data_IF_513042495773
#
_entry.id   IF_513042495773
#
_cell.length_a   1.000
_cell.length_b   1.000
_cell.length_c   1.000
_cell.angle_alpha   90.00
_cell.angle_beta   90.00
_cell.angle_gamma   90.00
#
_symmetry.space_group_name_H-M   'P 1'
#
loop_
_entity.id
_entity.type
_entity.pdbx_description
1 polymer ?
#
# COMPACT_ATOMS: atom_id res chain seq x y z
N UNK A 1 9.00 19.67 14.07
CA UNK A 1 8.18 18.91 13.03
C UNK A 1 8.20 17.60 13.46
N UNK A 2 6.49 17.19 13.91
CA UNK A 2 6.27 15.97 14.65
C UNK A 2 5.88 15.39 13.48
N UNK A 3 6.01 14.00 13.67
CA UNK A 3 5.82 12.66 12.59
C UNK A 3 5.24 11.83 13.49
N UNK A 4 4.22 10.98 12.80
CA UNK A 4 3.63 9.87 13.26
C UNK A 4 3.83 8.94 12.18
N UNK A 5 4.19 7.47 12.75
CA UNK A 5 4.40 6.31 12.29
C UNK A 5 3.27 5.42 12.70
N UNK A 6 2.34 4.88 11.89
CA UNK A 6 2.03 3.87 12.30
C UNK A 6 2.56 2.36 12.00
N UNK A 7 2.22 1.31 12.46
CA UNK A 7 3.45 0.15 12.17
C UNK A 7 1.99 -1.25 12.87
N UNK A 8 1.40 -1.71 10.91
CA UNK A 8 0.32 -2.57 11.37
C UNK A 8 1.25 -4.12 11.52
N UNK A 9 1.30 -4.67 12.37
CA UNK A 9 2.00 -6.23 12.23
C UNK A 9 0.95 -7.39 12.67
N UNK A 10 1.51 -8.97 12.76
CA UNK A 10 0.73 -10.01 12.96
C UNK A 10 0.58 -9.65 14.29
N UNK A 11 0.37 -8.82 15.23
CA UNK A 11 0.00 -8.96 16.87
C UNK A 11 0.11 -7.47 17.16
N UNK A 12 -0.84 -6.98 16.48
CA UNK A 12 -1.18 -5.67 16.33
C UNK A 12 -0.48 -4.00 15.86
N UNK A 13 -1.37 -3.04 16.09
CA UNK A 13 -0.78 -2.02 15.87
C UNK A 13 0.29 -1.36 16.73
N UNK A 14 1.31 -0.60 16.42
CA UNK A 14 2.42 -0.16 17.24
C UNK A 14 2.18 1.06 16.59
N UNK A 15 2.00 2.76 17.01
CA UNK A 15 2.26 3.84 17.02
C UNK A 15 4.03 4.54 17.16
N UNK A 16 4.18 4.78 16.33
CA UNK A 16 6.13 5.24 16.63
C UNK A 16 5.93 7.16 16.43
N UNK A 17 6.10 7.89 17.34
CA UNK A 17 6.14 9.01 17.12
C UNK A 17 7.42 9.73 17.41
N UNK A 18 8.20 10.87 16.37
CA UNK A 18 9.14 11.37 16.69
C UNK A 18 8.83 12.94 16.70
N UNK A 19 9.07 13.53 17.37
CA UNK A 19 8.93 15.23 17.62
C UNK A 19 10.10 16.19 17.10
N UNK A 20 11.02 15.10 17.11
CA UNK A 20 12.62 16.10 16.50
C UNK A 20 13.10 15.55 15.23
N UNK A 21 11.98 15.82 14.33
CA UNK A 21 12.24 15.53 12.74
C UNK A 21 12.98 14.60 12.26
N UNK A 22 12.50 13.39 12.89
CA UNK A 22 12.59 12.10 12.98
C UNK A 22 14.07 11.54 13.07
N UNK A 23 14.65 12.15 14.12
CA UNK A 23 16.04 11.67 14.79
C UNK A 23 16.19 10.54 15.73
N UNK A 24 15.00 10.97 16.51
CA UNK A 24 14.55 9.74 17.56
C UNK A 24 12.92 9.29 18.08
N UNK A 25 12.62 8.06 17.98
CA UNK A 25 10.87 7.55 18.45
C UNK A 25 11.24 7.14 19.16
N UNK A 26 9.58 7.42 20.09
CA UNK A 26 8.93 6.94 20.95
C UNK A 26 7.91 5.94 20.14
N UNK A 27 8.20 4.53 20.28
CA UNK A 27 7.36 3.25 19.86
C UNK A 27 5.92 3.23 21.36
N UNK A 28 5.03 3.41 21.08
CA UNK A 28 3.78 2.70 21.71
C UNK A 28 3.80 1.15 21.97
N UNK A 29 3.59 0.75 23.21
CA UNK A 29 2.79 -0.81 23.47
C UNK A 29 2.09 -1.02 22.28
N UNK A 30 1.55 -2.33 22.04
CA UNK A 30 0.76 -2.95 20.91
C UNK A 30 -0.92 -2.42 21.43
N UNK A 31 -1.59 -2.19 20.25
CA UNK A 31 -2.65 -1.83 20.31
C UNK A 31 -3.66 -3.04 19.45
N UNK A 32 -4.55 -3.73 20.08
CA UNK A 32 -5.01 -4.32 19.41
C UNK A 32 -3.65 -6.40 19.53
N UNK A 33 -3.27 -6.37 20.57
CA UNK A 33 -2.30 -7.61 20.42
C UNK A 33 -2.49 -8.81 20.03
N UNK A 34 -3.92 -9.35 19.92
CA UNK A 34 -3.92 -10.56 19.31
C UNK A 34 -4.82 -10.19 17.66
N UNK A 35 -4.31 -9.75 17.05
CA UNK A 35 -5.02 -9.02 15.63
C UNK A 35 -4.31 -9.06 15.00
N UNK A 36 -4.16 -9.54 13.46
CA UNK A 36 -3.30 -8.90 12.43
C UNK A 36 -3.90 -7.08 11.83
N UNK A 37 -3.04 -6.56 11.80
CA UNK A 37 -3.25 -5.16 11.03
C UNK A 37 -2.74 -5.20 9.61
N UNK A 38 -3.05 -5.70 8.76
CA UNK A 38 -2.73 -5.33 7.58
C UNK A 38 -2.97 -3.80 6.75
N UNK A 39 -3.89 -3.07 7.00
CA UNK A 39 -4.56 -1.89 6.35
C UNK A 39 -4.47 -0.88 7.89
N UNK A 40 -3.77 0.34 7.01
CA UNK A 40 -3.70 1.71 8.20
C UNK A 40 -4.02 2.72 6.76
N UNK A 41 -4.35 3.63 7.31
CA UNK A 41 -4.25 5.16 7.10
C UNK A 41 -4.20 6.35 8.16
N UNK A 42 -3.52 7.22 8.38
CA UNK A 42 -3.66 8.37 9.15
C UNK A 42 -4.30 9.65 8.24
N UNK A 43 -5.16 10.03 8.48
CA UNK A 43 -5.84 10.91 7.25
C UNK A 43 -5.72 12.49 8.12
N UNK A 44 -5.02 13.00 7.45
CA UNK A 44 -4.37 14.74 7.90
C UNK A 44 -5.54 15.52 6.92
N UNK A 45 -6.26 15.41 6.26
CA UNK A 45 -7.16 16.36 5.53
C UNK A 45 -8.23 17.15 6.45
N UNK A 46 -8.48 16.50 7.53
CA UNK A 46 -9.58 17.22 8.64
C UNK A 46 -8.28 17.75 9.41
N UNK A 47 -8.97 19.05 9.97
CA UNK A 47 -8.36 19.40 11.28
C UNK A 47 -7.61 19.18 12.30
N UNK A 48 -8.25 17.78 12.85
CA UNK A 48 -7.99 16.72 13.76
C UNK A 48 -7.58 15.62 13.08
N UNK A 49 -6.47 15.19 12.81
CA UNK A 49 -5.71 13.83 12.24
C UNK A 49 -6.48 12.83 12.92
N UNK A 50 -6.73 11.79 12.24
CA UNK A 50 -7.49 10.68 12.21
C UNK A 50 -6.48 9.36 12.13
N UNK A 51 -6.85 8.10 12.96
CA UNK A 51 -5.99 7.29 12.62
C UNK A 51 -7.18 5.99 12.17
N UNK A 52 -7.10 5.27 10.78
CA UNK A 52 -7.86 4.28 10.63
C UNK A 52 -7.06 3.05 10.33
N UNK A 53 -7.70 1.60 11.03
CA UNK A 53 -6.95 0.58 10.72
C UNK A 53 -8.24 -0.59 10.44
N UNK A 54 -7.87 -1.83 10.04
CA UNK A 54 -8.65 -2.75 9.57
C UNK A 54 -7.66 -3.74 10.39
N UNK A 55 -8.55 -4.29 11.43
CA UNK A 55 -7.96 -5.10 12.36
C UNK A 55 -8.75 -6.87 12.33
N UNK A 56 -7.82 -7.78 12.10
CA UNK A 56 -8.27 -9.18 12.02
C UNK A 56 -8.12 -9.58 13.21
N UNK A 57 -9.17 -9.98 13.45
CA UNK A 57 -9.41 -10.86 15.20
C UNK A 57 -9.69 -12.10 14.83
N UNK A 58 -9.09 -13.40 15.21
CA UNK A 58 -9.02 -14.67 15.15
C UNK A 58 -10.28 -15.48 15.47
N UNK A 59 -11.18 -14.58 16.38
CA UNK A 59 -12.52 -14.90 17.14
C UNK A 59 -13.22 -13.68 16.93
N UNK A 60 -13.49 -12.83 16.12
CA UNK A 60 -14.44 -11.85 16.17
C UNK A 60 -14.48 -11.44 14.23
N UNK A 61 -13.17 -11.83 13.82
CA UNK A 61 -13.13 -11.69 12.34
C UNK A 61 -12.62 -10.03 11.84
N UNK A 62 -12.70 -9.70 10.76
CA UNK A 62 -12.44 -8.61 10.26
C UNK A 62 -12.83 -7.12 10.59
N UNK A 63 -12.75 -6.09 11.39
CA UNK A 63 -13.35 -4.63 11.16
C UNK A 63 -12.56 -3.88 10.89
N UNK A 64 -13.49 -2.37 10.74
CA UNK A 64 -12.85 -1.33 10.93
C UNK A 64 -12.79 -0.72 11.87
N UNK A 65 -11.63 0.42 12.39
CA UNK A 65 -11.82 1.43 13.79
C UNK A 65 -11.11 2.26 13.69
N UNK A 66 -12.17 3.37 14.22
CA UNK A 66 -11.05 4.77 13.76
C UNK A 66 -10.53 5.95 15.17
N UNK A 67 -9.57 6.23 15.08
CA UNK A 67 -9.06 7.01 16.47
C UNK A 67 -9.47 8.29 16.00
N UNK A 68 -9.97 9.34 16.56
CA UNK A 68 -9.88 10.85 16.25
C UNK A 68 -8.91 11.89 17.22
N UNK A 69 -8.14 10.86 18.34
CA UNK A 69 -7.05 11.47 18.83
C UNK A 69 -5.44 10.84 18.81
N UNK A 70 -5.09 10.36 17.51
CA UNK A 70 -3.72 9.91 17.09
C UNK A 70 -3.65 8.20 18.08
N UNK A 71 -4.72 7.50 18.20
CA UNK A 71 -4.42 6.48 18.50
C UNK A 71 -4.40 5.96 19.99
N UNK A 72 -5.24 7.30 20.52
CA UNK A 72 -5.41 7.57 22.54
C UNK A 72 -6.33 6.16 22.58
N UNK A 73 -7.34 6.46 21.89
CA UNK A 73 -8.90 5.94 21.76
C UNK A 73 -9.09 5.15 20.67
N UNK A 74 -9.67 4.38 20.68
CA UNK A 74 -10.63 3.42 19.47
C UNK A 74 -11.60 3.90 19.41
N UNK A 75 -12.93 3.81 18.26
CA UNK A 75 -14.21 3.76 18.37
C UNK A 75 -14.30 2.35 18.27
N UNK A 76 -15.21 1.66 18.84
CA UNK A 76 -15.93 0.47 18.70
C UNK A 76 -17.53 0.37 18.55
N UNK A 77 -17.54 0.08 17.32
CA UNK A 77 -19.26 0.31 16.46
C UNK A 77 -19.75 -0.63 16.89
N UNK A 78 -21.51 -0.39 17.60
CA UNK A 78 -22.08 -1.90 18.11
C UNK A 78 -22.38 -2.48 16.40
N UNK A 79 -22.55 -2.17 15.18
CA UNK A 79 -22.49 -2.31 14.31
C UNK A 79 -21.47 -2.63 13.46
N UNK A 80 -21.29 -3.72 12.47
CA UNK A 80 -20.10 -3.51 11.41
C UNK A 80 -20.08 -3.21 10.81
N UNK A 81 -18.48 -1.87 10.47
CA UNK A 81 -18.88 -1.11 9.88
C UNK A 81 -18.55 -0.87 8.24
N UNK A 82 -18.18 -2.21 8.19
CA UNK A 82 -17.74 -2.68 6.63
C UNK A 82 -18.34 -4.06 7.10
N UNK A 83 -19.18 -4.33 5.71
CA UNK A 83 -19.97 -5.39 5.68
C UNK A 83 -20.22 -5.71 4.25
N UNK A 84 -20.42 -6.56 3.58
CA UNK A 84 -20.91 -7.17 2.41
C UNK A 84 -22.09 -7.83 2.41
N UNK A 85 -23.57 -6.48 1.17
CA UNK A 85 -24.76 -6.90 1.57
C UNK A 85 -25.15 -8.37 1.47
N UNK A 86 -26.18 -8.37 2.26
CA UNK A 86 -26.76 -10.22 1.85
C UNK A 86 -27.02 -10.73 0.66
N UNK A 87 -27.42 -9.59 -0.68
CA UNK A 87 -27.42 -10.18 -2.06
C UNK A 87 -26.24 -10.18 -2.28
N UNK A 88 -25.10 -10.00 -1.71
CA UNK A 88 -23.65 -10.71 -2.16
C UNK A 88 -22.89 -11.78 -2.31
N UNK A 89 -23.26 -12.84 -1.43
CA UNK A 89 -23.06 -14.36 -1.10
C UNK A 89 -21.39 -14.27 -0.27
N UNK A 90 -20.94 -13.22 -0.11
CA UNK A 90 -20.21 -12.85 0.08
C UNK A 90 -19.59 -12.47 1.54
N UNK A 91 -18.64 -12.54 2.63
CA UNK A 91 -17.92 -12.59 3.74
C UNK A 91 -16.79 -11.98 3.57
N UNK A 92 -16.67 -10.73 4.65
CA UNK A 92 -15.30 -9.75 4.69
C UNK A 92 -14.49 -10.97 5.29
N UNK A 93 -13.55 -11.31 5.01
CA UNK A 93 -11.90 -11.98 5.31
C UNK A 93 -11.00 -11.08 5.52
N UNK A 94 -11.22 -9.92 5.22
CA UNK A 94 -9.92 -8.79 5.93
C UNK A 94 -9.92 -7.62 4.90
N UNK A 95 -9.23 -6.61 5.78
CA UNK A 95 -9.23 -5.03 4.80
C UNK A 95 -7.24 -5.27 4.29
N UNK A 96 -7.30 -5.02 3.21
CA UNK A 96 -6.52 -4.61 2.50
C UNK A 96 -5.65 -3.21 2.38
N UNK A 97 -6.56 -2.25 2.27
CA UNK A 97 -5.88 -0.86 1.95
C UNK A 97 -6.94 -0.13 2.87
N UNK A 98 -6.79 0.57 3.36
CA UNK A 98 -7.35 2.08 3.31
C UNK A 98 -6.89 3.47 2.78
N UNK A 99 -7.50 3.76 2.32
CA UNK A 99 -7.03 4.80 1.42
C UNK A 99 -8.30 6.33 1.53
N UNK A 100 -7.98 7.48 2.21
CA UNK A 100 -8.49 8.54 2.46
C UNK A 100 -8.83 8.95 0.83
N UNK A 101 -9.44 9.70 0.42
CA UNK A 101 -9.92 10.36 -0.73
C UNK A 101 -8.82 11.58 -1.15
N UNK A 102 -9.12 12.76 -1.88
CA UNK A 102 -8.79 14.08 -2.12
C UNK A 102 -8.83 14.97 -1.26
N UNK A 103 -8.46 16.11 -1.15
CA UNK A 103 -8.52 17.17 0.05
C UNK A 103 -9.98 17.60 -0.56
N UNK A 104 -10.41 17.54 -1.83
CA UNK A 104 -12.31 17.85 -2.27
C UNK A 104 -13.11 17.36 -1.48
N UNK A 105 -12.68 15.75 -0.97
CA UNK A 105 -13.86 14.93 -0.37
C UNK A 105 -13.35 14.58 1.29
N UNK A 106 -12.88 15.74 2.20
CA UNK A 106 -12.48 15.26 3.38
C UNK A 106 -13.13 14.21 4.18
N UNK A 107 -14.29 13.61 3.74
CA UNK A 107 -14.84 12.54 4.58
C UNK A 107 -15.27 11.49 3.74
N UNK A 108 -14.61 10.97 2.46
CA UNK A 108 -14.61 10.19 2.04
C UNK A 108 -13.03 9.32 1.96
N UNK A 109 -13.71 7.84 2.37
CA UNK A 109 -12.29 7.05 2.95
C UNK A 109 -13.03 5.73 2.01
N UNK A 110 -11.89 5.12 1.05
CA UNK A 110 -11.77 4.32 0.73
C UNK A 110 -11.34 2.61 1.04
N UNK A 111 -12.39 1.59 1.09
CA UNK A 111 -11.60 0.49 1.75
C UNK A 111 -11.63 -0.66 0.77
N UNK A 112 -10.10 -1.45 0.51
CA UNK A 112 -9.68 -2.23 -0.38
C UNK A 112 -9.74 -3.62 0.66
N UNK A 113 -10.37 -4.74 0.19
CA UNK A 113 -10.70 -5.80 0.60
C UNK A 113 -10.86 -7.56 0.04
N UNK A 114 -10.79 -8.12 1.01
CA UNK A 114 -10.74 -9.69 0.59
C UNK A 114 -12.10 -10.31 1.07
N UNK A 115 -12.78 -10.86 -0.18
CA UNK A 115 -12.49 -11.02 -1.20
C UNK A 115 -12.06 -9.93 -2.01
N UNK A 116 -12.00 -9.88 -3.05
CA UNK A 116 -11.43 -8.24 -3.72
C UNK A 116 -12.74 -7.68 -4.47
N UNK A 117 -12.69 -6.31 -3.47
CA UNK A 117 -14.02 -5.75 -3.73
C UNK A 117 -13.69 -4.26 -2.89
N UNK A 118 -14.08 -3.10 -3.60
CA UNK A 118 -14.04 -1.41 -3.25
C UNK A 118 -15.45 -1.46 -2.20
N UNK A 119 -15.13 -0.84 -1.49
CA UNK A 119 -16.04 0.23 -0.48
C UNK A 119 -15.73 1.53 -0.30
N UNK A 120 -16.67 2.42 0.07
CA UNK A 120 -16.22 3.47 -0.09
C UNK A 120 -17.60 4.10 1.18
N UNK A 121 -16.72 5.05 2.26
CA UNK A 121 -17.25 5.36 3.08
C UNK A 121 -17.61 7.21 2.90
N UNK A 122 -19.16 8.00 3.44
CA UNK A 122 -18.86 9.40 2.96
C UNK A 122 -18.79 10.19 4.68
N UNK A 123 -18.38 9.13 5.72
CA UNK A 123 -18.91 9.57 7.35
C UNK A 123 -17.44 9.26 7.66
N UNK A 124 -16.30 9.35 7.04
CA UNK A 124 -14.64 9.42 7.78
C UNK A 124 -14.36 7.95 8.25
N UNK A 125 -14.88 7.01 7.74
CA UNK A 125 -14.58 5.22 7.90
C UNK A 125 -15.34 4.78 8.82
N UNK A 126 -16.76 5.40 9.18
CA UNK A 126 -17.86 4.93 10.65
C UNK A 126 -18.31 4.10 10.01
N UNK A 127 -18.77 4.00 8.54
CA UNK A 127 -19.35 3.49 7.98
C UNK A 127 -18.82 3.10 6.54
N UNK A 128 -19.30 2.30 5.37
CA UNK A 128 -18.95 1.64 4.59
C UNK A 128 -20.06 1.19 3.66
N UNK A 129 -19.88 1.28 2.13
CA UNK A 129 -20.88 1.03 1.23
C UNK A 129 -20.06 0.24 -0.02
N UNK A 130 -20.89 -0.77 -0.09
CA UNK A 130 -19.80 -1.34 -1.22
C UNK A 130 -19.95 -0.44 -3.03
N UNK A 131 -18.85 -0.56 -3.24
CA UNK A 131 -18.66 0.17 -4.92
C UNK A 131 -19.29 -1.22 -5.76
N UNK A 132 -21.08 -0.79 -5.94
CA UNK A 132 -21.29 -2.16 -7.48
C UNK A 132 -21.02 -2.02 -8.49
N UNK A 133 -20.16 -1.14 -9.34
CA UNK A 133 -19.86 -1.29 -10.44
C UNK A 133 -18.50 -1.73 -10.61
N UNK A 134 -17.99 -2.11 -9.59
CA UNK A 134 -16.72 -3.23 -9.40
C UNK A 134 -16.89 -4.23 -9.29
N UNK A 135 -18.20 -4.40 -8.05
CA UNK A 135 -18.40 -5.87 -7.80
C UNK A 135 -19.53 -6.42 -8.64
N UNK A 136 -20.02 -5.67 -9.59
CA UNK A 136 -20.68 -6.51 -10.49
C UNK A 136 -20.03 -6.39 -12.26
N UNK A 137 -18.61 -6.33 -11.87
CA UNK A 137 -18.16 -6.03 -13.37
C UNK A 137 -17.89 -7.67 -13.36
N UNK A 138 -17.92 -7.92 -15.26
CA UNK A 138 -18.09 -9.17 -15.63
C UNK A 138 -17.16 -10.18 -15.35
N UNK A 139 -15.64 -9.51 -15.24
CA UNK A 139 -14.40 -10.50 -15.03
C UNK A 139 -14.40 -10.94 -13.62
N UNK A 140 -15.11 -10.76 -12.71
CA UNK A 140 -15.07 -10.11 -11.05
C UNK A 140 -15.43 -11.86 -11.26
N UNK A 141 -16.19 -12.69 -11.69
CA UNK A 141 -16.25 -14.56 -11.40
C UNK A 141 -15.02 -15.30 -11.96
N UNK A 142 -13.90 -14.44 -12.64
CA UNK A 142 -13.20 -15.28 -13.59
C UNK A 142 -11.44 -14.79 -12.84
N UNK A 143 -11.64 -13.48 -11.64
CA UNK A 143 -10.41 -13.39 -10.81
C UNK A 143 -10.20 -14.70 -9.98
N UNK A 144 -8.51 -14.77 -9.70
CA UNK A 144 -8.26 -15.73 -9.07
C UNK A 144 -6.99 -15.41 -7.77
N UNK A 145 -7.67 -16.34 -6.98
CA UNK A 145 -6.22 -15.90 -5.72
C UNK A 145 -5.08 -16.28 -6.37
N UNK A 146 -3.84 -14.98 -5.76
CA UNK A 146 -2.97 -15.09 -6.03
C UNK A 146 -2.70 -15.75 -4.57
N UNK A 147 -0.78 -15.91 -4.23
CA UNK A 147 -0.45 -16.45 -2.92
C UNK A 147 -0.67 -15.91 -2.15
N UNK A 148 -0.88 -14.27 -2.17
CA UNK A 148 -1.50 -13.91 -1.01
C UNK A 148 -3.12 -13.43 -0.44
N UNK A 149 -3.73 -14.53 -1.22
CA UNK A 149 -4.92 -14.21 -1.18
C UNK A 149 -6.18 -13.34 -2.38
N UNK A 150 -7.28 -13.59 -2.93
CA UNK A 150 -7.52 -12.73 -3.86
C UNK A 150 -8.11 -11.12 -2.88
N UNK A 151 -7.44 -10.16 -3.23
CA UNK A 151 -7.40 -8.77 -2.26
C UNK A 151 -7.48 -7.54 -3.66
N UNK A 152 -8.27 -6.42 -2.91
CA UNK A 152 -7.89 -5.63 -3.37
C UNK A 152 -7.29 -4.83 -2.26
N UNK A 153 -5.88 -4.37 -2.81
CA UNK A 153 -4.81 -3.67 -2.40
C UNK A 153 -4.62 -2.66 -2.69
N UNK A 154 -5.08 -1.85 -3.30
CA UNK A 154 -4.51 -0.59 -3.90
C UNK A 154 -5.57 -0.06 -4.56
N UNK A 155 -5.57 1.65 -4.05
CA UNK A 155 -6.77 2.57 -4.84
C UNK A 155 -5.85 3.92 -4.64
N UNK A 156 -6.25 4.78 -5.85
CA UNK A 156 -5.58 5.92 -6.54
C UNK A 156 -6.62 6.63 -6.55
N UNK A 157 -7.04 7.09 -6.01
CA UNK A 157 -8.29 8.19 -6.40
C UNK A 157 -7.38 9.72 -6.73
N UNK A 158 -8.05 10.07 -7.88
CA UNK A 158 -7.06 11.04 -8.97
C UNK A 158 -6.92 12.57 -8.51
N UNK A 159 -5.76 12.90 -7.94
CA UNK A 159 -5.89 14.39 -7.29
C UNK A 159 -6.89 14.99 -7.40
N UNK A 160 -7.24 15.58 -8.95
CA UNK A 160 -8.05 16.96 -9.40
C UNK A 160 -9.21 16.35 -9.70
N UNK A 161 -9.70 15.00 -10.14
CA UNK A 161 -11.37 14.49 -10.64
C UNK A 161 -11.85 13.35 -9.57
N UNK A 162 -12.07 13.84 -8.82
CA UNK A 162 -13.16 12.73 -7.85
C UNK A 162 -13.77 12.05 -8.38
N UNK A 163 -14.59 11.94 -9.63
CA UNK A 163 -14.98 10.56 -10.26
C UNK A 163 -14.26 9.66 -11.08
N UNK A 164 -12.97 10.14 -10.93
CA UNK A 164 -11.93 9.37 -11.47
C UNK A 164 -10.74 7.88 -10.33
N UNK A 165 -10.96 6.79 -10.37
CA UNK A 165 -10.11 6.22 -9.38
C UNK A 165 -9.28 5.07 -10.06
N UNK A 166 -8.55 4.33 -9.55
CA UNK A 166 -7.65 3.63 -9.84
C UNK A 166 -7.56 2.42 -9.00
N UNK A 167 -7.71 1.31 -9.30
CA UNK A 167 -7.88 0.12 -8.08
C UNK A 167 -6.86 -0.75 -8.73
N UNK A 168 -5.88 -1.69 -7.73
CA UNK A 168 -4.94 -2.98 -8.27
C UNK A 168 -5.51 -3.92 -7.08
N UNK A 169 -5.52 -5.15 -7.89
CA UNK A 169 -5.93 -6.32 -7.09
C UNK A 169 -5.10 -7.88 -7.73
N UNK A 170 -4.62 -8.52 -6.66
CA UNK A 170 -4.01 -9.95 -6.85
C UNK A 170 -4.74 -10.42 -7.87
N UNK A 171 -3.92 -10.80 -8.82
CA UNK A 171 -4.23 -11.58 -10.02
C UNK A 171 -5.47 -11.16 -10.86
N UNK A 172 -5.81 -10.16 -10.44
CA UNK A 172 -7.29 -9.45 -11.43
C UNK A 172 -6.24 -8.05 -12.36
N UNK A 173 -5.81 -7.70 -11.92
CA UNK A 173 -4.81 -6.45 -12.50
C UNK A 173 -5.25 -5.10 -11.99
N UNK A 174 -4.99 -3.96 -12.91
CA UNK A 174 -5.56 -2.51 -12.65
C UNK A 174 -6.99 -2.30 -12.96
N UNK A 175 -8.05 -1.55 -12.73
CA UNK A 175 -8.92 -1.57 -13.08
C UNK A 175 -9.11 0.14 -12.49
N UNK A 176 -10.27 1.06 -13.81
CA UNK A 176 -10.05 2.36 -13.97
C UNK A 176 -11.63 2.57 -14.10
N UNK A 177 -11.84 3.69 -13.53
CA UNK A 177 -13.14 4.36 -13.63
C UNK A 177 -13.13 5.99 -13.83
N UNK A 178 -14.11 6.75 -14.59
CA UNK A 178 -14.13 7.81 -14.77
C UNK A 178 -15.13 8.60 -14.22
N UNK A 179 -16.75 7.39 -13.74
CA UNK A 179 -17.63 8.09 -13.30
C UNK A 179 -18.24 7.87 -12.19
N UNK A 180 -16.88 7.74 -11.16
CA UNK A 180 -17.14 7.89 -9.81
C UNK A 180 -17.63 6.45 -9.21
N UNK A 181 -17.23 5.45 -10.21
CA UNK A 181 -17.27 4.30 -9.62
C UNK A 181 -18.31 3.60 -10.15
N UNK A 182 -19.51 3.87 -10.69
CA UNK A 182 -20.57 3.40 -11.68
C UNK A 182 -20.06 2.14 -12.94
N UNK A 183 -19.40 2.45 -13.89
CA UNK A 183 -18.65 1.50 -14.56
C UNK A 183 -16.95 1.71 -14.14
N UNK A 184 -16.22 0.05 -14.80
CA UNK A 184 -15.27 0.24 -14.74
C UNK A 184 -14.42 -0.56 -15.54
N UNK A 185 -13.13 -0.29 -16.11
CA UNK A 185 -12.59 -1.19 -17.32
C UNK A 185 -11.02 -1.53 -17.09
N UNK A 186 -10.54 -2.49 -17.13
CA UNK A 186 -9.27 -2.93 -17.11
C UNK A 186 -8.15 -2.02 -18.26
N UNK A 187 -7.14 -1.84 -17.35
CA UNK A 187 -5.81 -0.89 -18.23
C UNK A 187 -4.71 -1.55 -18.02
N UNK A 188 -4.19 -2.73 -18.32
CA UNK A 188 -3.17 -4.01 -18.16
C UNK A 188 -2.58 -4.21 -19.50
N UNK A 189 -2.43 -3.29 -20.36
CA UNK A 189 -1.73 -3.39 -21.62
C UNK A 189 -0.67 -3.10 -21.63
N UNK A 190 0.48 -4.02 -21.92
CA UNK A 190 1.88 -4.61 -21.72
C UNK A 190 2.18 -5.02 -20.34
N UNK A 191 1.43 -5.10 -19.51
CA UNK A 191 2.02 -5.69 -18.20
C UNK A 191 1.99 -7.34 -18.33
N UNK A 192 3.05 -7.64 -18.14
CA UNK A 192 2.57 -9.44 -17.89
C UNK A 192 2.22 -10.18 -17.09
N UNK A 193 1.65 -11.31 -17.31
CA UNK A 193 0.96 -11.83 -16.82
C UNK A 193 1.29 -13.48 -16.79
N UNK A 194 2.43 -14.15 -16.54
CA UNK A 194 3.34 -15.00 -16.52
C UNK A 194 2.49 -16.63 -16.26
N UNK A 195 0.93 -16.36 -15.62
CA UNK A 195 0.56 -17.34 -14.90
C UNK A 195 -0.68 -17.53 -15.92
N UNK A 196 -0.88 -16.64 -16.65
CA UNK A 196 -2.23 -17.05 -17.48
C UNK A 196 -1.77 -17.39 -18.88
N UNK A 197 -2.39 -18.08 -19.54
CA UNK A 197 -2.50 -18.34 -20.98
C UNK A 197 -2.28 -17.08 -22.05
N UNK A 198 -1.87 -17.30 -22.60
CA UNK A 198 -1.23 -15.63 -23.75
C UNK A 198 -0.44 -14.70 -23.59
N UNK A 199 0.07 -13.89 -24.11
CA UNK A 199 1.63 -12.87 -23.69
C UNK A 199 0.51 -11.63 -22.74
N UNK A 200 -0.03 -11.26 -23.22
CA UNK A 200 -1.16 -9.97 -22.55
C UNK A 200 -2.31 -10.37 -22.69
N UNK A 201 -2.65 -11.42 -21.15
CA UNK A 201 -4.37 -11.14 -21.23
C UNK A 201 -4.62 -9.50 -20.83
N UNK A 202 -6.14 -9.15 -20.73
CA UNK A 202 -6.86 -7.95 -20.35
C UNK A 202 -6.70 -8.08 -19.21
N UNK A 203 -6.73 -9.36 -18.73
CA UNK A 203 -7.10 -9.27 -16.48
C UNK A 203 -5.86 -10.38 -16.35
N UNK A 204 -5.72 -10.58 -14.69
CA UNK A 204 -5.03 -11.82 -14.45
C UNK A 204 -3.74 -11.13 -13.87
N UNK A 205 -3.36 -10.15 -14.29
CA UNK A 205 -1.60 -9.51 -13.92
C UNK A 205 -1.84 -9.43 -12.37
N UNK A 206 -0.34 -10.18 -12.04
CA UNK A 206 -0.08 -10.22 -10.62
C UNK A 206 0.32 -8.69 -10.36
N UNK A 207 -0.85 -7.97 -10.06
CA UNK A 207 0.21 -6.79 -9.49
C UNK A 207 0.11 -6.69 -8.00
N UNK A 208 1.20 -5.98 -7.76
CA UNK A 208 1.62 -6.00 -6.25
C UNK A 208 2.31 -4.55 -5.64
N UNK A 209 1.63 -3.19 -5.94
CA UNK A 209 1.64 -2.29 -6.00
C UNK A 209 1.69 -1.43 -7.35
N UNK A 210 0.70 -0.06 -6.65
CA UNK A 210 1.08 0.95 -8.12
C UNK A 210 1.27 2.49 -7.65
N UNK A 211 1.61 2.88 -7.89
CA UNK A 211 1.94 4.65 -7.47
C UNK A 211 1.48 5.89 -8.62
N UNK A 212 0.83 6.73 -8.42
CA UNK A 212 1.15 8.00 -8.99
C UNK A 212 2.32 9.08 -8.74
N UNK A 213 2.52 9.18 -10.21
CA UNK A 213 3.79 10.12 -10.06
C UNK A 213 3.23 11.86 -9.37
N UNK A 214 4.16 12.30 -8.54
CA UNK A 214 3.68 13.91 -8.04
C UNK A 214 3.14 14.89 -8.73
N UNK A 215 3.85 15.22 -10.22
CA UNK A 215 3.40 15.72 -11.29
C UNK A 215 1.96 16.22 -11.91
N UNK A 216 2.29 14.74 -12.12
CA UNK A 216 1.21 14.19 -13.19
C UNK A 216 0.57 12.96 -13.05
N UNK A 217 -0.92 13.09 -12.54
CA UNK A 217 -1.40 11.77 -12.08
C UNK A 217 -1.78 10.20 -13.33
N UNK A 218 -1.78 10.90 -14.57
CA UNK A 218 -1.84 10.24 -15.64
C UNK A 218 -0.60 9.31 -15.20
N UNK A 219 0.44 9.92 -15.20
CA UNK A 219 2.13 8.84 -15.24
C UNK A 219 1.80 8.16 -14.03
N UNK A 220 2.07 6.98 -13.98
CA UNK A 220 1.82 5.68 -13.10
C UNK A 220 2.89 4.93 -13.50
N UNK A 221 3.57 4.18 -12.15
CA UNK A 221 4.34 3.15 -11.97
C UNK A 221 3.91 1.84 -10.75
N UNK A 222 4.29 0.67 -11.18
CA UNK A 222 3.37 -0.47 -11.00
C UNK A 222 4.44 -1.30 -11.06
N UNK A 223 4.37 -2.36 -9.67
CA UNK A 223 5.42 -3.67 -8.91
C UNK A 223 4.35 -4.34 -9.82
N UNK A 224 4.86 -5.14 -10.62
CA UNK A 224 4.28 -6.67 -10.46
C UNK A 224 4.84 -7.77 -10.26
N UNK A 225 4.29 -8.76 -10.31
CA UNK A 225 5.33 -10.09 -10.22
C UNK A 225 6.52 -10.34 -11.16
N UNK A 226 6.39 -10.31 -12.53
CA UNK A 226 7.44 -10.16 -13.76
C UNK A 226 8.03 -8.42 -13.90
N UNK A 227 8.00 -7.98 -13.19
CA UNK A 227 8.31 -6.54 -12.87
C UNK A 227 8.40 -5.08 -13.10
N UNK A 228 8.81 -4.27 -12.71
CA UNK A 228 8.55 -2.59 -12.81
C UNK A 228 8.38 -2.16 -13.81
N UNK A 229 6.90 -1.23 -14.09
CA UNK A 229 6.32 -0.52 -14.91
C UNK A 229 6.22 0.92 -15.00
N UNK A 230 6.38 1.36 -16.30
CA UNK A 230 5.93 2.50 -16.24
C UNK A 230 4.55 2.93 -17.48
N UNK A 231 3.38 3.81 -16.33
CA UNK A 231 2.43 4.51 -17.58
C UNK A 231 2.36 6.21 -17.87
N UNK A 232 2.16 6.51 -18.77
CA UNK A 232 2.23 7.63 -19.12
C UNK A 232 1.03 8.59 -19.92
N UNK A 233 -0.28 7.22 -19.76
CA UNK A 233 -1.47 7.88 -20.42
C UNK A 233 -2.33 7.27 -19.52
N UNK A 234 -2.68 7.11 -18.11
CA UNK A 234 -3.43 7.28 -17.40
C UNK A 234 -3.67 5.45 -16.77
N UNK A 235 -2.95 4.43 -17.67
CA UNK A 235 -2.75 3.54 -17.35
C UNK A 235 -3.06 2.68 -19.10
N UNK A 236 -3.24 3.41 -19.99
CA UNK A 236 -3.52 2.80 -20.80
C UNK A 236 -2.72 1.65 -21.76
N UNK A 237 -1.56 2.45 -21.53
CA UNK A 237 -0.30 1.45 -21.58
C UNK A 237 1.06 1.24 -20.77
N UNK A 238 1.56 0.59 -20.38
CA UNK A 238 2.70 -0.02 -19.63
C UNK A 238 3.84 0.15 -20.25
N UNK A 239 4.72 0.32 -19.89
CA UNK A 239 6.65 -0.25 -20.37
C UNK A 239 7.38 -0.17 -19.29
N UNK A 240 8.00 -1.61 -19.79
CA UNK A 240 9.46 -2.19 -18.47
C UNK A 240 9.95 -1.13 -18.13
N UNK A 241 10.62 -0.70 -17.22
CA UNK A 241 11.53 0.02 -16.55
C UNK A 241 12.17 -0.13 -15.37
N UNK A 242 12.43 -1.70 -15.68
CA UNK A 242 13.01 -2.22 -14.50
C UNK A 242 14.74 -2.55 -14.99
N UNK A 243 15.04 -2.08 -16.16
CA UNK A 243 16.44 -2.20 -16.73
C UNK A 243 17.44 -1.41 -16.10
N UNK A 244 18.30 -2.45 -15.01
CA UNK A 244 18.94 -1.38 -14.38
C UNK A 244 18.85 -1.63 -13.17
N UNK A 245 17.64 -2.55 -11.97
CA UNK A 245 17.59 -3.08 -11.02
C UNK A 245 18.64 -3.99 -10.73
N UNK A 246 18.55 -4.56 -9.64
CA UNK A 246 19.71 -5.67 -9.43
C UNK A 246 18.96 -6.94 -9.96
N UNK A 247 20.17 -8.36 -9.78
CA UNK A 247 19.13 -8.78 -10.84
C UNK A 247 18.16 -9.96 -10.54
N UNK A 248 17.16 -9.16 -10.00
CA UNK A 248 15.88 -9.24 -9.21
C UNK A 248 14.89 -8.14 -9.78
N UNK A 249 14.01 -8.44 -10.86
CA UNK A 249 12.88 -7.50 -11.18
C UNK A 249 11.42 -7.75 -10.47
N UNK A 250 11.91 -8.79 -9.09
CA UNK A 250 10.96 -8.94 -8.11
C UNK A 250 10.98 -8.00 -7.00
N UNK A 251 9.44 -8.20 -6.61
CA UNK A 251 9.77 -7.14 -5.10
C UNK A 251 7.73 -6.92 -5.21
N UNK A 252 7.63 -6.39 -3.57
CA UNK A 252 6.24 -5.92 -3.18
C UNK A 252 5.89 -4.71 -3.48
N UNK A 253 6.76 -3.64 -2.49
CA UNK A 253 6.38 -2.54 -2.99
C UNK A 253 6.89 -1.31 -4.07
N UNK A 254 5.85 -0.48 -4.42
CA UNK A 254 6.67 0.51 -5.27
C UNK A 254 6.26 2.26 -4.30
N UNK A 255 6.80 2.75 -4.33
CA UNK A 255 6.21 4.15 -3.89
C UNK A 255 7.03 5.38 -4.36
N UNK A 256 6.26 6.36 -5.27
CA UNK A 256 6.34 7.52 -5.90
C UNK A 256 6.82 8.70 -4.59
N UNK A 257 8.03 9.78 -4.98
CA UNK A 257 8.17 10.45 -4.04
C UNK A 257 6.82 11.55 -3.91
N UNK A 258 6.15 12.07 -2.63
CA UNK A 258 4.89 12.75 -3.06
C UNK A 258 4.98 14.20 -3.76
N UNK A 259 6.20 14.81 -3.84
CA UNK A 259 6.73 16.30 -4.59
C UNK A 259 7.26 16.48 -5.84
N UNK A 260 8.43 15.03 -5.73
CA UNK A 260 9.29 15.19 -7.14
C UNK A 260 8.76 14.48 -8.02
N UNK A 261 8.59 14.65 -9.18
CA UNK A 261 8.27 14.25 -10.25
C UNK A 261 8.82 13.05 -10.82
N UNK A 262 8.85 11.64 -11.39
CA UNK A 262 9.85 10.55 -11.78
C UNK A 262 10.48 10.36 -10.74
N UNK A 263 10.86 10.36 -9.35
CA UNK A 263 11.78 10.22 -7.87
C UNK A 263 10.37 8.72 -7.42
N UNK A 264 10.66 7.74 -7.84
CA UNK A 264 10.29 6.24 -7.30
C UNK A 264 11.18 5.06 -6.37
N UNK A 265 10.55 4.64 -5.50
CA UNK A 265 11.34 3.58 -4.86
C UNK A 265 11.04 1.89 -4.62
N UNK A 266 11.54 1.47 -4.80
CA UNK A 266 11.26 -0.19 -4.78
C UNK A 266 12.22 -1.06 -3.82
N UNK A 267 11.62 -2.17 -3.26
CA UNK A 267 12.62 -3.16 -2.78
C UNK A 267 12.56 -4.30 -3.10
N UNK A 268 13.61 -4.35 -4.05
CA UNK A 268 13.89 -5.73 -4.72
C UNK A 268 14.05 -7.51 -3.92
N UNK A 269 13.53 -8.57 -4.39
CA UNK A 269 13.25 -9.54 -3.79
C UNK A 269 13.76 -10.52 -4.34
N UNK A 270 13.93 -11.73 -4.17
CA UNK A 270 14.55 -13.08 -5.20
C UNK A 270 13.22 -13.12 -5.69
N UNK A 271 13.03 -13.63 -6.79
CA UNK A 271 11.35 -14.22 -7.29
C UNK A 271 11.00 -15.95 -6.76
N UNK A 272 12.05 -16.76 -6.61
CA UNK A 272 12.16 -17.69 -6.52
C UNK A 272 10.93 -18.19 -5.40
N UNK A 273 10.02 -19.68 -5.71
CA UNK A 273 9.15 -20.14 -5.15
C UNK A 273 8.97 -20.84 -4.27
N UNK A 274 10.64 -21.81 -4.76
CA UNK A 274 11.13 -22.55 -3.44
C UNK A 274 11.51 -22.43 -1.92
N UNK A 275 12.02 -20.80 -2.19
CA UNK A 275 12.12 -20.23 -1.12
C UNK A 275 11.37 -18.98 -0.28
N UNK A 276 11.64 -18.92 0.86
CA UNK A 276 11.07 -17.29 1.17
C UNK A 276 11.95 -16.24 0.57
N UNK A 277 10.64 -14.91 0.72
CA UNK A 277 11.28 -13.58 0.21
C UNK A 277 12.47 -13.19 0.81
N UNK A 278 13.83 -12.65 -0.18
CA UNK A 278 14.87 -11.87 0.29
C UNK A 278 15.36 -11.18 -0.48
N UNK A 279 16.02 -10.06 0.09
CA UNK A 279 16.92 -9.31 -1.11
C UNK A 279 17.96 -10.09 -1.77
N UNK A 280 18.07 -9.87 -3.36
CA UNK A 280 19.28 -10.45 -3.86
C UNK A 280 20.43 -10.20 -2.76
N UNK A 281 21.09 -10.90 -3.25
CA UNK A 281 22.22 -11.38 -2.23
C UNK A 281 22.40 -11.39 -1.07
N UNK A 282 21.16 -11.36 -0.54
CA UNK A 282 20.85 -11.19 0.95
C UNK A 282 21.56 -9.89 1.50
N UNK A 283 21.35 -8.75 0.47
CA UNK A 283 21.66 -7.05 0.73
C UNK A 283 20.60 -6.54 0.70
N UNK A 284 20.44 -6.06 2.14
CA UNK A 284 19.71 -4.64 2.16
C UNK A 284 19.94 -3.67 1.52
N UNK A 285 18.78 -3.49 0.59
CA UNK A 285 19.27 -2.35 -0.19
C UNK A 285 17.81 -1.56 -0.35
N UNK A 286 17.36 -0.47 -0.55
CA UNK A 286 16.20 0.14 -0.98
C UNK A 286 16.54 0.53 -2.55
N UNK A 287 16.18 0.60 -3.69
CA UNK A 287 16.23 1.15 -5.21
C UNK A 287 15.73 2.57 -5.33
N UNK A 288 16.19 3.62 -5.57
CA UNK A 288 15.43 4.56 -5.80
C UNK A 288 15.93 5.01 -7.63
N UNK A 289 14.89 5.22 -8.31
CA UNK A 289 15.14 6.17 -9.42
C UNK A 289 14.67 7.72 -9.92
N UNK A 290 15.22 8.38 -9.91
CA UNK A 290 15.26 9.73 -10.27
C UNK A 290 14.61 10.32 -11.35
N UNK A 291 14.72 9.37 -12.50
CA UNK A 291 13.92 9.58 -13.78
C UNK A 291 13.32 8.86 -14.49
N UNK A 292 11.98 8.38 -13.76
CA UNK A 292 11.22 7.75 -13.77
C UNK A 292 11.62 6.38 -14.31
N UNK A 293 12.25 5.46 -13.38
CA UNK A 293 12.99 4.45 -13.85
C UNK A 293 13.62 4.08 -15.04
N UNK A 294 14.44 5.13 -15.69
CA UNK A 294 15.33 5.06 -16.63
C UNK A 294 16.84 4.41 -15.44
N UNK A 295 16.97 4.74 -15.18
CA UNK A 295 18.54 4.03 -13.89
C UNK A 295 17.96 3.91 -12.37
N UNK A 296 18.76 3.50 -11.47
CA UNK A 296 18.48 2.63 -10.55
C UNK A 296 19.49 2.49 -9.55
N UNK A 297 19.60 3.41 -8.16
CA UNK A 297 20.64 3.39 -6.76
C UNK A 297 19.95 2.86 -6.33
N UNK A 298 21.05 2.22 -5.76
CA UNK A 298 20.96 1.21 -4.53
C UNK A 298 21.08 2.09 -3.14
N UNK A 299 20.43 2.35 -2.08
CA UNK A 299 20.59 2.85 -1.00
C UNK A 299 20.38 2.08 0.26
N UNK A 300 22.09 1.93 0.68
CA UNK A 300 21.78 1.18 1.54
C UNK A 300 22.97 1.77 2.27
N UNK A 301 23.34 2.99 2.83
CA UNK A 301 24.12 4.26 4.17
C UNK A 301 22.95 3.68 5.20
N UNK A 302 23.70 3.18 6.50
CA UNK A 302 22.98 2.49 7.91
C UNK A 302 21.82 1.45 7.79
N UNK A 303 21.73 1.13 6.78
CA UNK A 303 21.18 -0.02 6.63
C UNK A 303 22.04 -1.77 7.32
N UNK A 304 21.42 -2.34 7.34
CA UNK A 304 22.49 -4.00 8.30
C UNK A 304 23.38 -4.11 7.38
N UNK A 305 24.58 -4.44 7.42
CA UNK A 305 25.96 -5.10 6.46
C UNK A 305 25.95 -6.37 6.45
N UNK A 306 25.18 -7.48 7.57
CA UNK A 306 25.10 -8.67 7.22
C UNK A 306 24.25 -9.44 6.20
N UNK A 307 24.02 -10.35 6.58
CA UNK A 307 23.35 -11.08 5.32
C UNK A 307 22.00 -10.83 5.90
N UNK A 308 20.94 -10.21 5.17
CA UNK A 308 19.28 -10.02 5.82
C UNK A 308 18.70 -10.74 5.12
N UNK A 309 17.64 -11.45 5.40
CA UNK A 309 16.77 -12.68 5.28
C UNK A 309 15.31 -12.13 5.68
N UNK A 310 15.24 -10.91 5.50
CA UNK A 310 13.47 -10.59 5.19
C UNK A 310 13.11 -9.82 4.02
N UNK A 311 11.81 -10.06 4.03
CA UNK A 311 10.79 -9.10 3.20
C UNK A 311 10.29 -8.25 3.58
N UNK A 312 10.04 -6.85 2.38
CA UNK A 312 9.23 -5.35 2.63
C UNK A 312 7.97 -5.84 2.05
N UNK A 313 7.06 -5.96 2.73
CA UNK A 313 5.71 -6.27 1.86
C UNK A 313 5.21 -4.95 0.78
N UNK A 314 4.16 -5.11 0.50
CA UNK A 314 3.44 -4.37 -0.55
C UNK A 314 3.33 -2.82 0.31
N UNK A 315 2.82 -2.78 1.34
CA UNK A 315 2.37 -1.69 1.93
C UNK A 315 2.93 -1.78 3.45
N UNK A 316 4.41 -2.54 3.25
CA UNK A 316 5.05 -1.87 4.49
C UNK A 316 6.32 -1.25 3.66
N UNK A 317 5.92 -0.50 2.68
CA UNK A 317 6.92 1.01 2.46
C UNK A 317 6.11 2.05 2.12
N UNK A 318 6.68 2.93 2.82
CA UNK A 318 5.29 4.42 2.71
C UNK A 318 6.53 5.84 2.38
N UNK A 319 6.19 6.73 2.03
CA UNK A 319 6.60 7.92 2.53
C UNK A 319 5.94 9.30 2.91
N UNK A 320 6.25 10.24 3.93
CA UNK A 320 5.91 11.25 4.50
C UNK A 320 5.68 12.47 3.35
N UNK A 321 4.67 13.55 3.11
CA UNK A 321 4.66 14.66 2.77
C UNK A 321 5.64 16.03 3.06
N UNK A 322 7.12 15.43 4.41
CA UNK A 322 7.98 16.64 4.92
C UNK A 322 9.14 17.04 3.89
N UNK A 323 9.58 18.25 3.89
CA UNK A 323 10.61 18.45 3.39
C UNK A 323 11.78 18.80 4.26
N UNK A 324 12.93 17.85 4.06
CA UNK A 324 12.66 16.64 3.41
C UNK A 324 11.97 15.34 3.49
N UNK A 325 11.90 14.80 2.45
CA UNK A 325 10.50 13.36 2.50
C UNK A 325 10.95 12.68 3.30
N UNK A 326 10.45 11.58 4.22
CA UNK A 326 10.76 11.27 5.05
C UNK A 326 10.41 9.80 4.12
N UNK A 327 11.53 8.52 4.09
CA UNK A 327 10.52 7.43 3.64
C UNK A 327 10.91 6.11 4.67
N UNK A 328 10.19 5.44 4.42
CA UNK A 328 10.23 4.70 5.74
C UNK A 328 9.84 2.59 5.28
N UNK A 329 10.35 1.91 5.55
CA UNK A 329 9.78 0.41 5.70
C UNK A 329 10.02 -0.14 6.72
N UNK A 330 9.05 -1.48 7.03
CA UNK A 330 8.88 -2.73 7.78
C UNK A 330 9.52 -3.98 7.23
N UNK A 331 9.73 -4.46 8.15
CA UNK A 331 10.47 -6.33 7.20
C UNK A 331 9.30 -6.98 8.10
N UNK A 332 9.14 -8.32 7.29
CA UNK A 332 8.91 -9.42 8.05
C UNK A 332 9.84 -10.21 8.95
N UNK A 333 10.65 -9.40 9.51
CA UNK A 333 11.30 -10.09 10.49
C UNK A 333 11.35 -8.96 11.85
N UNK A 334 9.91 -8.02 11.68
CA UNK A 334 10.07 -7.01 12.57
C UNK A 334 10.77 -5.73 12.67
N UNK A 335 11.98 -5.69 11.91
CA UNK A 335 12.87 -4.10 12.10
C UNK A 335 11.99 -3.27 11.40
N UNK A 336 12.09 -1.83 11.83
CA UNK A 336 11.34 -0.67 10.59
C UNK A 336 12.37 0.53 10.96
N UNK A 337 12.60 0.68 9.65
CA UNK A 337 13.73 1.62 9.32
C UNK A 337 12.82 3.15 8.38
N UNK A 338 13.85 3.79 9.14
CA UNK A 338 13.45 5.54 8.64
C UNK A 338 15.02 5.89 7.73
N UNK A 339 14.63 7.02 6.79
CA UNK A 339 15.40 7.90 6.38
C UNK A 339 14.86 9.20 6.58
N UNK A 340 15.45 10.48 6.61
CA UNK A 340 14.90 11.31 6.80
C UNK A 340 15.65 12.05 5.67
N UNK A 341 16.23 12.01 5.01
CA UNK A 341 16.65 12.54 3.57
C UNK A 341 16.91 11.56 2.56
N UNK A 342 15.45 11.40 1.93
CA UNK A 342 14.84 10.67 1.12
C UNK A 342 15.99 9.57 0.43
N UNK A 343 15.97 8.73 1.21
CA UNK A 343 16.78 7.40 0.78
C UNK A 343 18.30 7.31 1.51
N UNK A 344 19.28 8.77 1.52
CA UNK A 344 20.44 8.88 1.39
C UNK A 344 21.23 8.09 2.79
N UNK A 345 20.52 8.28 4.10
CA UNK A 345 21.22 7.62 5.08
C UNK A 345 19.99 6.96 5.63
N UNK A 346 19.55 5.72 6.42
CA UNK A 346 18.59 4.90 7.48
C UNK A 346 19.47 4.70 9.12
N UNK A 347 18.18 4.67 9.19
CA UNK A 347 18.08 4.49 10.42
C UNK A 347 17.24 3.39 10.99
N UNK A 348 17.32 2.85 12.25
CA UNK A 348 16.39 1.85 12.79
C UNK A 348 15.50 2.59 13.95
N UNK A 349 14.05 2.49 13.33
CA UNK A 349 13.16 3.24 14.50
C UNK A 349 12.86 1.95 15.50
N UNK A 350 12.37 0.64 15.13
CA UNK A 350 12.23 -0.33 16.14
C UNK A 350 12.21 -1.43 15.17
N UNK A 351 13.06 -2.32 16.53
CA UNK A 351 13.43 -3.92 15.99
C UNK A 351 12.81 -4.73 16.93
N UNK A 352 12.54 -6.31 16.50
CA UNK A 352 12.03 -7.53 17.36
C UNK A 352 10.39 -6.64 17.24
N UNK A 353 9.66 -6.29 16.56
CA UNK A 353 8.32 -6.07 16.85
C UNK A 353 8.07 -7.38 15.66
N UNK A 354 6.83 -8.20 16.19
CA UNK A 354 6.12 -9.11 15.44
C UNK A 354 6.04 -8.51 13.82
N UNK A 355 5.90 -9.56 12.57
CA UNK A 355 6.17 -9.46 11.21
C UNK A 355 5.61 -7.77 10.70
N UNK A 356 6.11 -7.24 10.35
CA UNK A 356 5.19 -5.99 9.95
C UNK A 356 4.96 -6.11 8.53
N UNK A 357 3.48 -5.69 8.77
CA UNK A 357 2.65 -6.23 7.28
C UNK A 357 2.52 -4.96 6.74
N UNK A 358 2.25 -3.79 7.21
CA UNK A 358 1.62 -2.44 6.66
C UNK A 358 2.40 -1.04 7.62
N UNK A 359 2.93 0.39 6.65
CA UNK A 359 3.58 1.17 7.24
C UNK A 359 3.12 2.22 6.83
N UNK A 360 2.64 3.15 7.70
CA UNK A 360 2.24 4.72 7.43
C UNK A 360 2.42 5.97 8.13
N UNK A 361 3.55 6.76 7.10
CA UNK A 361 4.16 8.32 7.87
C UNK A 361 2.76 8.96 7.56
N UNK A 362 2.30 10.09 8.66
CA UNK A 362 2.06 11.70 8.24
C UNK A 362 3.22 12.10 9.35
N UNK A 363 3.19 13.88 8.70
CA UNK A 363 3.40 14.63 9.55
C UNK A 363 2.49 15.46 10.45
N UNK A 364 2.35 15.62 11.79
CA UNK A 364 1.12 16.00 11.79
C UNK A 364 1.14 17.58 13.36
N UNK A 365 2.48 17.91 12.91
CA UNK A 365 2.28 18.95 13.69
C UNK A 365 3.97 20.10 13.28
#
# INVERSE_FOLDING_TARGET
MDVLLGIGTRKGLFLARSREGRKTWEVSPPQFPVADVKALAIDTRSRTPRVLAGVLNSHFGPTMVVSDDLGQTWSEPDDAPLAFPDDTDAALQGVWQIKPATEAEPDVVYAGVEPSALFRSEDGGRSFELVRGLWDHPHRTRWQPGGGGLALHTILPHPADTRRLAVAMSTGGVYQTTDGGESWRPTNKGVTADFMPGELPEWGQCVHKVALDAADPDTMYLQNHGGVFRSTDAGERWQSIDGGLPPSNFGFPIVAHPRRPGVIYTFPLVADMDRFRFPPDAKCAVYRSEDGGQTWSALSDGLPKVPFWAAVMRDAMCADDADPTGIYFGTRNGEVYCSADEGDHWQLVADKLPDVLCVRAAVIG
#
